data_IF_791786496967
#
_entry.id   IF_791786496967
#
_cell.length_a   1.000
_cell.length_b   1.000
_cell.length_c   1.000
_cell.angle_alpha   90.00
_cell.angle_beta   90.00
_cell.angle_gamma   90.00
#
_symmetry.space_group_name_H-M   'P 1'
#
loop_
_entity.id
_entity.type
_entity.pdbx_description
1 polymer ?
#
# COMPACT_ATOMS: atom_id res chain seq x y z
N UNK A 1 29.74 5.13 -5.24
CA UNK A 1 28.24 4.76 -4.22
C UNK A 1 28.52 4.57 -3.00
N UNK A 2 28.09 5.27 -2.22
CA UNK A 2 27.95 5.08 -0.85
C UNK A 2 28.30 4.18 0.24
N UNK A 3 28.52 3.82 1.16
CA UNK A 3 28.37 2.86 2.33
C UNK A 3 26.82 2.58 2.58
N UNK A 4 26.56 1.28 2.15
CA UNK A 4 25.28 0.87 2.95
C UNK A 4 24.74 -0.28 3.42
N UNK A 5 24.09 -0.93 4.50
CA UNK A 5 23.45 -1.69 4.45
C UNK A 5 22.16 -2.61 3.42
N UNK A 6 21.88 -3.32 3.22
CA UNK A 6 20.89 -3.74 3.26
C UNK A 6 21.33 -5.40 3.64
N UNK A 7 19.55 -5.87 4.05
CA UNK A 7 19.05 -6.87 4.59
C UNK A 7 17.45 -6.88 3.93
N UNK A 8 17.28 -8.32 3.66
CA UNK A 8 15.90 -8.57 2.86
C UNK A 8 14.99 -9.54 4.48
N UNK A 9 13.88 -9.25 3.81
CA UNK A 9 13.15 -9.87 4.60
C UNK A 9 12.74 -11.47 3.71
N UNK A 10 12.61 -12.64 4.91
CA UNK A 10 12.49 -13.41 4.39
C UNK A 10 11.25 -13.74 3.65
N UNK A 11 10.83 -13.79 2.10
CA UNK A 11 9.57 -13.64 1.46
C UNK A 11 9.43 -15.11 0.57
N UNK A 12 8.55 -15.80 0.67
CA UNK A 12 8.15 -16.81 -0.64
C UNK A 12 7.13 -16.13 -1.33
N UNK A 13 7.08 -15.84 -2.90
CA UNK A 13 6.18 -14.82 -3.80
C UNK A 13 5.74 -15.85 -4.59
N UNK A 14 4.21 -16.29 -4.92
CA UNK A 14 3.75 -16.60 -6.06
C UNK A 14 3.20 -16.20 -6.91
N UNK A 15 3.58 -16.08 -8.12
CA UNK A 15 2.58 -15.58 -9.63
C UNK A 15 2.38 -15.55 -10.52
N UNK A 16 1.01 -15.22 -10.93
CA UNK A 16 0.62 -15.49 -11.92
C UNK A 16 -1.21 -16.13 -11.68
N UNK A 17 -1.64 -16.04 -13.04
CA UNK A 17 -3.27 -16.22 -12.90
C UNK A 17 -3.16 -17.85 -12.81
N UNK A 18 -4.49 -17.51 -11.83
CA UNK A 18 -4.90 -18.84 -11.15
C UNK A 18 -4.07 -19.54 -10.10
N UNK A 19 -3.00 -19.14 -9.79
CA UNK A 19 -1.95 -19.42 -8.88
C UNK A 19 -2.58 -19.49 -7.50
N UNK A 20 -3.72 -19.44 -7.14
CA UNK A 20 -4.41 -19.50 -6.22
C UNK A 20 -5.03 -21.02 -5.95
N UNK A 21 -4.66 -21.85 -7.23
CA UNK A 21 -4.97 -22.79 -6.62
C UNK A 21 -3.50 -23.73 -5.92
N UNK A 22 -2.64 -23.04 -5.87
CA UNK A 22 -1.45 -24.05 -5.41
C UNK A 22 -1.60 -23.52 -3.38
N UNK A 23 -2.58 -22.86 -2.85
CA UNK A 23 -2.80 -22.36 -1.34
C UNK A 23 -3.24 -23.79 -0.65
N UNK A 24 -3.34 -24.51 -0.94
CA UNK A 24 -3.55 -25.94 0.09
C UNK A 24 -2.01 -26.44 -0.04
N UNK A 25 -1.69 -26.24 -1.13
CA UNK A 25 0.09 -27.12 -0.93
C UNK A 25 0.94 -26.04 -0.14
N UNK A 26 0.25 -24.17 -0.50
CA UNK A 26 1.31 -23.87 0.50
C UNK A 26 1.26 -23.65 1.98
N UNK A 27 -0.44 -24.13 2.16
CA UNK A 27 -0.91 -24.71 3.61
C UNK A 27 0.31 -25.67 4.40
N UNK A 28 0.41 -26.66 3.26
CA UNK A 28 0.99 -27.81 3.84
C UNK A 28 2.58 -27.87 3.54
N UNK A 29 2.66 -26.85 2.82
CA UNK A 29 4.31 -26.25 2.82
C UNK A 29 5.20 -25.61 4.03
N UNK A 30 3.63 -25.11 4.65
CA UNK A 30 4.21 -24.14 6.18
C UNK A 30 3.95 -25.10 7.07
N UNK A 31 3.47 -26.56 7.30
CA UNK A 31 3.37 -27.90 7.94
C UNK A 31 1.91 -27.80 8.69
N UNK A 32 1.06 -26.99 8.30
CA UNK A 32 -0.09 -26.49 8.69
C UNK A 32 -1.48 -27.38 8.16
N UNK A 33 -1.97 -27.61 8.82
CA UNK A 33 -3.60 -28.22 8.55
C UNK A 33 -5.04 -27.81 8.70
N UNK A 34 -5.14 -26.46 9.62
CA UNK A 34 -6.49 -26.05 10.14
C UNK A 34 -6.17 -24.69 10.19
N UNK A 35 -6.27 -24.40 8.79
CA UNK A 35 -6.46 -22.80 8.73
C UNK A 35 -7.76 -22.03 8.78
N UNK A 36 -7.64 -20.44 9.19
CA UNK A 36 -8.80 -19.35 9.19
C UNK A 36 -8.44 -19.06 8.09
N UNK A 37 -9.26 -18.80 7.06
CA UNK A 37 -9.70 -17.61 6.02
C UNK A 37 -10.08 -16.56 6.99
N UNK A 38 -9.59 -15.12 6.47
CA UNK A 38 -9.78 -14.47 6.85
C UNK A 38 -10.09 -12.87 5.62
N UNK A 39 -11.42 -12.52 5.56
CA UNK A 39 -11.67 -11.71 4.38
C UNK A 39 -12.74 -10.38 5.01
N UNK A 40 -12.96 -9.40 4.24
CA UNK A 40 -13.84 -8.39 4.48
C UNK A 40 -15.31 -8.76 4.71
N UNK A 41 -16.41 -8.94 5.16
CA UNK A 41 -17.83 -8.60 4.94
C UNK A 41 -18.19 -8.51 3.53
N UNK A 42 -17.65 -7.90 2.58
CA UNK A 42 -18.02 -7.65 1.10
C UNK A 42 -16.73 -8.78 0.17
N UNK A 43 -17.04 -10.21 0.72
CA UNK A 43 -16.40 -10.96 -0.22
C UNK A 43 -17.07 -11.31 -1.67
N UNK A 44 -16.11 -11.66 -2.42
CA UNK A 44 -16.70 -11.58 -3.54
C UNK A 44 -16.95 -13.45 -4.08
N UNK A 45 -17.80 -13.67 -5.29
CA UNK A 45 -17.95 -15.15 -4.84
C UNK A 45 -16.67 -16.02 -5.42
N UNK A 46 -15.73 -15.33 -5.93
CA UNK A 46 -14.47 -15.95 -6.43
C UNK A 46 -14.22 -16.84 -4.78
N UNK A 47 -14.25 -15.62 -3.54
CA UNK A 47 -13.10 -16.00 -2.70
C UNK A 47 -14.42 -17.31 -1.92
N UNK A 48 -15.71 -17.22 -2.00
CA UNK A 48 -16.13 -18.26 -1.61
C UNK A 48 -15.48 -19.44 -2.26
N UNK A 49 -15.21 -19.94 -3.83
CA UNK A 49 -15.05 -20.59 -4.42
C UNK A 49 -13.66 -21.22 -4.02
N UNK A 50 -12.67 -20.19 -3.64
CA UNK A 50 -11.60 -20.82 -2.87
C UNK A 50 -12.16 -21.40 -1.12
N UNK A 51 -12.54 -20.94 -0.54
CA UNK A 51 -13.00 -21.68 0.36
C UNK A 51 -13.72 -23.19 0.38
N UNK A 52 -14.34 -23.10 -0.29
CA UNK A 52 -15.10 -24.14 -0.90
C UNK A 52 -14.14 -25.49 -1.50
N UNK A 53 -12.83 -24.96 -2.15
CA UNK A 53 -11.99 -25.87 -2.78
C UNK A 53 -11.22 -25.87 -1.71
N UNK A 54 -10.68 -24.93 -0.45
CA UNK A 54 -9.74 -25.60 0.34
C UNK A 54 -10.51 -26.78 1.20
N UNK A 55 -11.85 -26.91 1.44
CA UNK A 55 -12.34 -27.83 1.94
C UNK A 55 -12.22 -28.29 3.59
N UNK A 56 -11.99 -29.46 3.99
CA UNK A 56 -11.24 -29.38 5.51
C UNK A 56 -9.99 -28.89 5.84
N UNK A 57 -9.02 -28.03 5.10
CA UNK A 57 -8.51 -27.11 5.59
C UNK A 57 -8.84 -25.95 6.03
N UNK A 58 -9.94 -25.62 5.87
CA UNK A 58 -10.83 -24.53 5.87
C UNK A 58 -11.26 -24.41 7.10
N UNK A 59 -11.07 -24.61 8.34
CA UNK A 59 -11.53 -24.48 9.60
C UNK A 59 -12.56 -24.07 9.79
N UNK A 60 -12.43 -22.87 9.68
CA UNK A 60 -13.24 -21.78 10.07
C UNK A 60 -13.00 -20.22 9.02
N UNK A 61 -14.10 -18.96 8.66
CA UNK A 61 -13.68 -18.41 7.73
C UNK A 61 -14.59 -16.86 8.87
N UNK A 62 -13.58 -16.29 8.96
CA UNK A 62 -13.64 -14.89 9.73
C UNK A 62 -13.86 -13.64 8.67
N UNK A 63 -15.11 -13.09 8.70
CA UNK A 63 -15.63 -12.07 7.24
C UNK A 63 -15.59 -11.01 8.14
N UNK A 64 -15.19 -10.42 8.89
CA UNK A 64 -15.08 -9.19 9.66
C UNK A 64 -13.99 -8.32 9.43
N UNK A 65 -13.11 -8.72 8.54
CA UNK A 65 -11.90 -7.44 8.87
C UNK A 65 -12.16 -6.22 8.24
N UNK A 66 -11.94 -5.31 8.96
CA UNK A 66 -12.08 -4.21 8.75
C UNK A 66 -11.60 -2.90 8.80
N UNK A 67 -11.68 -1.58 7.80
CA UNK A 67 -10.52 -0.82 7.50
C UNK A 67 -9.37 0.04 9.08
N UNK A 68 -8.57 -0.04 8.95
CA UNK A 68 -7.38 0.54 9.84
C UNK A 68 -7.68 -0.35 11.47
N UNK A 69 -7.68 -1.73 11.46
CA UNK A 69 -7.75 -3.30 11.85
C UNK A 69 -7.93 -2.85 13.86
N UNK A 70 -9.63 -2.68 13.54
CA UNK A 70 -10.04 -2.19 15.45
C UNK A 70 -9.54 -3.09 16.19
N UNK A 71 -8.72 -3.15 17.23
CA UNK A 71 -8.91 -4.23 18.56
C UNK A 71 -10.00 -5.34 18.50
N UNK A 72 -11.16 -4.43 18.82
CA UNK A 72 -12.00 -5.39 19.02
C UNK A 72 -12.29 -6.51 17.99
N UNK A 73 -12.35 -6.07 16.88
CA UNK A 73 -12.65 -6.98 15.84
C UNK A 73 -11.14 -8.16 15.83
N UNK A 74 -10.30 -7.24 15.98
CA UNK A 74 -8.70 -8.44 16.22
C UNK A 74 -9.03 -9.59 17.22
N UNK A 75 -9.79 -8.82 18.48
CA UNK A 75 -9.60 -9.76 19.79
C UNK A 75 -11.21 -10.90 19.43
N UNK A 76 -12.31 -10.84 18.96
CA UNK A 76 -12.95 -11.40 17.99
C UNK A 76 -12.53 -12.32 17.33
N UNK A 77 -11.31 -12.46 16.49
CA UNK A 77 -10.90 -13.21 15.36
C UNK A 77 -9.65 -14.04 16.19
N UNK A 78 -9.19 -13.35 17.24
CA UNK A 78 -8.39 -14.31 18.36
C UNK A 78 -9.12 -15.28 19.01
N UNK A 79 -9.95 -15.25 19.47
CA UNK A 79 -11.19 -15.90 20.12
C UNK A 79 -11.17 -17.21 19.47
N UNK A 80 -11.98 -16.74 18.10
CA UNK A 80 -12.29 -17.96 16.96
C UNK A 80 -10.90 -18.74 16.68
N UNK A 81 -9.78 -17.77 16.42
CA UNK A 81 -8.49 -18.93 16.00
C UNK A 81 -8.69 -19.84 17.56
N UNK A 82 -8.34 -19.34 18.56
CA UNK A 82 -8.10 -20.44 19.84
C UNK A 82 -8.98 -21.32 20.04
N UNK A 83 -10.32 -21.41 20.13
CA UNK A 83 -11.25 -22.14 19.92
C UNK A 83 -11.60 -23.01 18.81
N UNK A 84 -11.07 -22.98 17.80
CA UNK A 84 -10.80 -23.69 16.72
C UNK A 84 -9.35 -24.43 16.57
N UNK A 85 -8.59 -23.83 17.22
CA UNK A 85 -6.74 -24.41 17.18
C UNK A 85 -6.25 -24.33 16.05
N UNK A 86 -6.47 -23.11 15.63
CA UNK A 86 -5.77 -22.74 13.81
C UNK A 86 -4.83 -22.34 14.73
N UNK A 87 -3.74 -23.16 12.96
CA UNK A 87 -2.52 -23.26 13.15
C UNK A 87 -1.76 -22.51 11.44
N UNK A 88 -2.81 -21.79 11.01
CA UNK A 88 -2.49 -21.05 9.72
C UNK A 88 -3.32 -20.13 9.37
N UNK A 89 -3.30 -19.06 9.23
CA UNK A 89 -3.95 -17.44 8.59
C UNK A 89 -3.59 -17.65 7.27
N UNK A 90 -5.13 -17.21 6.64
CA UNK A 90 -5.01 -17.35 5.14
C UNK A 90 -5.87 -15.90 4.89
N UNK A 91 -4.99 -14.50 4.53
CA UNK A 91 -5.57 -13.88 4.59
C UNK A 91 -6.21 -13.42 2.67
N UNK A 92 -7.27 -13.21 2.54
CA UNK A 92 -7.81 -13.01 1.13
C UNK A 92 -8.76 -11.79 0.72
N UNK A 93 -8.02 -10.30 0.52
CA UNK A 93 -8.42 -9.75 0.32
C UNK A 93 -7.47 -8.33 0.01
N UNK A 94 -7.50 -7.07 0.69
CA UNK A 94 -6.77 -5.73 0.54
C UNK A 94 -6.48 -5.62 2.06
N UNK A 95 -5.35 -4.50 2.19
CA UNK A 95 -5.84 -3.90 3.46
C UNK A 95 -6.49 -4.58 4.76
N UNK A 96 -7.33 -4.22 4.70
CA UNK A 96 -8.35 -4.38 5.90
C UNK A 96 -7.69 -6.33 6.14
N UNK A 97 -7.84 -7.07 5.32
CA UNK A 97 -7.47 -8.40 5.65
C UNK A 97 -6.50 -8.73 5.82
N UNK A 98 -5.04 -8.31 5.66
CA UNK A 98 -4.03 -8.43 5.79
C UNK A 98 -3.28 -7.98 6.99
N UNK A 99 -3.90 -6.43 7.08
CA UNK A 99 -3.99 -6.14 8.55
C UNK A 99 -4.61 -6.40 9.81
N UNK A 100 -5.81 -7.52 9.71
CA UNK A 100 -6.36 -8.20 10.34
C UNK A 100 -5.40 -9.85 10.68
N UNK A 101 -4.81 -10.20 10.21
CA UNK A 101 -4.03 -11.55 9.69
C UNK A 101 -2.65 -10.90 10.36
N UNK A 102 -1.99 -10.17 10.32
CA UNK A 102 -1.08 -9.57 11.17
C UNK A 102 -1.24 -9.01 12.24
N UNK A 103 -2.20 -8.77 12.49
CA UNK A 103 -2.79 -8.18 14.35
C UNK A 103 -3.05 -9.84 14.74
N UNK A 104 -3.62 -10.65 14.71
CA UNK A 104 -3.63 -11.89 14.66
C UNK A 104 -2.29 -12.97 15.13
N UNK A 105 -0.76 -12.58 13.95
CA UNK A 105 0.36 -13.13 13.61
C UNK A 105 0.91 -12.44 14.78
N UNK A 106 0.62 -11.26 15.29
CA UNK A 106 1.46 -10.63 16.34
C UNK A 106 1.35 -11.00 17.69
N UNK A 107 0.00 -11.63 17.55
CA UNK A 107 0.12 -12.24 19.25
C UNK A 107 0.41 -13.88 19.10
N UNK A 108 0.40 -14.44 18.60
CA UNK A 108 0.00 -15.56 18.12
C UNK A 108 1.02 -16.50 17.85
N UNK A 109 1.78 -15.39 16.79
CA UNK A 109 3.02 -16.33 15.90
C UNK A 109 2.28 -17.69 14.70
N UNK A 110 1.23 -17.26 14.30
CA UNK A 110 0.99 -18.25 13.13
C UNK A 110 1.44 -17.74 12.00
N UNK A 111 1.86 -18.95 11.29
CA UNK A 111 2.43 -18.86 10.21
C UNK A 111 1.14 -17.89 8.61
N UNK A 112 1.74 -16.86 8.09
CA UNK A 112 0.16 -16.09 7.02
C UNK A 112 0.66 -16.54 5.83
N UNK A 113 -0.57 -16.53 4.89
CA UNK A 113 -0.59 -16.83 3.43
C UNK A 113 -1.46 -15.95 3.32
N UNK A 114 -0.99 -14.78 2.65
CA UNK A 114 -1.95 -13.79 1.98
C UNK A 114 -1.85 -13.85 0.60
N UNK A 115 -2.91 -13.50 0.09
CA UNK A 115 -3.78 -13.43 -0.92
C UNK A 115 -4.15 -11.85 -1.67
N UNK A 116 -3.52 -10.68 -1.96
CA UNK A 116 -4.10 -9.79 -2.07
C UNK A 116 -4.58 -9.62 -3.58
N UNK A 117 -6.00 -8.65 -3.20
CA UNK A 117 -6.85 -8.52 -3.92
C UNK A 117 -7.11 -6.70 -4.40
N UNK A 118 -6.21 -5.55 -3.91
CA UNK A 118 -5.51 -4.56 -4.26
C UNK A 118 -4.18 -4.42 -4.49
N UNK A 119 -3.71 -3.31 -4.91
CA UNK A 119 -2.47 -3.02 -5.09
C UNK A 119 -2.11 -1.94 -3.98
N UNK A 120 -1.56 -3.07 -2.74
CA UNK A 120 -1.24 -2.10 -1.72
C UNK A 120 -0.23 -1.97 -1.33
N UNK A 121 0.75 -3.10 -1.45
CA UNK A 121 1.96 -3.86 -1.28
C UNK A 121 2.94 -3.82 0.12
N UNK A 122 1.56 -3.76 1.64
CA UNK A 122 1.79 -3.63 2.99
C UNK A 122 1.54 -5.03 3.36
N UNK A 123 1.48 -6.60 2.25
CA UNK A 123 2.18 -7.51 2.96
C UNK A 123 2.88 -8.26 3.04
N UNK A 124 4.19 -6.93 2.13
CA UNK A 124 5.42 -7.58 2.41
C UNK A 124 6.10 -6.91 3.46
N UNK A 125 5.83 -6.36 4.41
CA UNK A 125 6.37 -5.60 5.44
C UNK A 125 5.94 -5.98 7.04
N UNK A 126 7.27 -5.85 7.64
CA UNK A 126 7.01 -5.75 8.74
C UNK A 126 6.08 -5.04 9.89
N UNK A 127 5.41 -4.12 9.23
CA UNK A 127 4.60 -2.97 10.08
C UNK A 127 3.02 -3.36 9.77
N UNK A 128 2.66 -3.23 10.98
CA UNK A 128 1.08 -3.34 11.09
C UNK A 128 0.46 -2.18 12.08
N UNK A 129 -0.55 -1.45 11.55
CA UNK A 129 -1.15 -0.65 12.30
C UNK A 129 -2.71 -1.04 12.84
N UNK A 130 -2.91 -0.82 13.98
CA UNK A 130 -4.04 -1.25 14.96
C UNK A 130 -4.83 0.07 15.48
N UNK A 131 -6.13 0.26 15.38
CA UNK A 131 -7.08 1.61 16.17
C UNK A 131 -7.61 0.68 17.07
N UNK A 132 -7.22 1.49 18.44
CA UNK A 132 -7.84 1.38 19.66
C UNK A 132 -8.53 2.40 20.08
N UNK A 133 -9.99 2.84 20.33
CA UNK A 133 -10.66 4.06 20.71
C UNK A 133 -10.67 5.26 19.80
N UNK A 134 -10.47 5.01 18.69
CA UNK A 134 -10.16 6.34 17.48
C UNK A 134 -8.51 6.32 17.42
N UNK A 135 -7.37 5.73 18.14
CA UNK A 135 -5.98 6.47 18.14
C UNK A 135 -5.49 5.22 17.28
N UNK A 136 -4.99 5.50 16.32
CA UNK A 136 -4.22 4.73 15.25
C UNK A 136 -2.38 4.21 16.15
N UNK A 137 -2.35 3.40 16.49
CA UNK A 137 -1.15 3.08 16.43
C UNK A 137 -0.49 2.09 15.68
N UNK A 138 0.81 2.30 15.01
CA UNK A 138 1.78 1.41 14.40
C UNK A 138 2.78 0.99 15.10
N UNK A 139 3.36 -0.45 14.57
CA UNK A 139 4.53 -0.97 15.16
C UNK A 139 5.17 -1.67 14.46
N UNK A 140 6.25 -2.24 14.16
CA UNK A 140 7.17 -3.54 13.38
C UNK A 140 7.45 -4.18 14.20
N UNK A 141 7.13 -5.62 13.67
CA UNK A 141 7.53 -7.10 14.15
C UNK A 141 7.87 -7.82 13.13
N UNK A 142 8.96 -8.70 13.60
CA UNK A 142 8.96 -10.00 12.48
C UNK A 142 7.69 -11.02 12.55
N UNK A 143 6.87 -10.89 13.11
CA UNK A 143 5.68 -11.83 13.33
C UNK A 143 4.77 -11.29 12.95
N UNK A 144 4.74 -10.31 11.88
CA UNK A 144 3.41 -9.98 10.99
C UNK A 144 3.91 -10.05 9.86
N UNK A 145 5.44 -10.23 9.19
CA UNK A 145 5.68 -10.64 7.88
C UNK A 145 4.66 -11.74 7.74
N UNK A 146 4.51 -11.93 6.77
CA UNK A 146 3.60 -12.98 5.77
C UNK A 146 4.85 -14.40 5.28
N UNK A 147 5.05 -15.14 5.54
CA UNK A 147 5.72 -16.38 5.48
C UNK A 147 5.43 -17.14 3.29
N UNK A 148 4.13 -16.33 3.11
CA UNK A 148 3.55 -16.77 1.64
C UNK A 148 2.87 -15.92 1.39
N UNK A 149 2.93 -15.01 -0.13
CA UNK A 149 2.04 -14.17 -0.91
C UNK A 149 1.80 -14.64 -2.21
N UNK A 150 0.88 -14.78 -2.22
CA UNK A 150 0.15 -15.39 -3.91
C UNK A 150 -0.63 -14.54 -4.50
N UNK A 151 0.52 -13.79 -5.56
CA UNK A 151 0.23 -12.93 -6.22
C UNK A 151 -1.23 -13.20 -7.71
N UNK A 152 -2.37 -13.89 -7.04
CA UNK A 152 -2.96 -14.50 -8.11
C UNK A 152 -3.87 -12.77 -8.87
N UNK A 153 -3.50 -13.05 -10.44
CA UNK A 153 -3.96 -11.72 -10.84
C UNK A 153 -5.09 -11.88 -11.44
N UNK A 154 -6.08 -13.14 -11.10
CA UNK A 154 -7.67 -13.43 -11.36
C UNK A 154 -8.16 -12.40 -10.43
N UNK A 155 -7.82 -12.48 -9.16
CA UNK A 155 -8.62 -12.05 -7.54
C UNK A 155 -8.52 -10.45 -8.20
N UNK A 156 -7.90 -9.97 -9.38
CA UNK A 156 -7.74 -8.64 -9.47
C UNK A 156 -8.45 -7.88 -10.41
N UNK A 157 -8.87 -8.81 -11.36
CA UNK A 157 -9.89 -8.35 -12.68
C UNK A 157 -11.02 -7.72 -12.18
N UNK A 158 -11.65 -8.27 -10.92
CA UNK A 158 -13.17 -7.42 -10.62
C UNK A 158 -13.08 -6.44 -9.40
N UNK A 159 -11.45 -6.14 -9.43
CA UNK A 159 -11.35 -4.64 -8.96
C UNK A 159 -12.07 -3.33 -9.08
N UNK A 160 -12.49 -2.92 -9.24
CA UNK A 160 -13.04 -1.70 -9.81
C UNK A 160 -12.01 -0.49 -10.08
N UNK A 161 -11.98 0.11 -11.46
CA UNK A 161 -10.85 0.73 -11.61
C UNK A 161 -10.60 1.92 -10.80
N UNK A 162 -11.49 2.70 -10.20
CA UNK A 162 -11.11 4.11 -9.10
C UNK A 162 -10.23 3.51 -8.31
N UNK A 163 -10.80 2.01 -8.11
CA UNK A 163 -9.62 1.37 -6.31
C UNK A 163 -8.44 0.64 -7.80
N UNK A 164 -8.41 0.26 -8.31
CA UNK A 164 -7.00 -0.07 -9.04
C UNK A 164 -6.45 0.80 -9.03
N UNK A 165 -6.56 2.18 -9.59
CA UNK A 165 -5.56 3.02 -9.86
C UNK A 165 -5.21 3.88 -8.13
N UNK A 166 -6.11 4.18 -7.22
CA UNK A 166 -6.18 4.51 -5.67
C UNK A 166 -4.90 4.03 -4.91
N UNK A 167 -5.16 2.58 -5.13
CA UNK A 167 -4.27 1.53 -4.60
C UNK A 167 -3.29 1.82 -5.15
N UNK A 168 -2.49 1.32 -7.03
CA UNK A 168 -1.62 1.07 -7.35
C UNK A 168 -0.76 2.69 -6.55
N UNK A 169 -1.50 4.03 -6.91
CA UNK A 169 -0.85 5.16 -6.66
C UNK A 169 -0.32 5.19 -5.27
N UNK A 170 -1.11 4.52 -4.23
CA UNK A 170 -1.05 4.41 -3.36
C UNK A 170 0.34 3.47 -2.89
N UNK A 171 0.56 2.61 -3.62
CA UNK A 171 1.90 1.35 -3.58
C UNK A 171 2.84 2.56 -4.69
N UNK A 172 2.82 3.24 -5.50
CA UNK A 172 3.87 3.84 -6.28
C UNK A 172 4.41 4.71 -5.25
N UNK A 173 3.71 5.39 -4.43
CA UNK A 173 4.37 6.26 -3.25
C UNK A 173 5.35 5.61 -1.82
N UNK A 174 5.18 4.33 -2.12
CA UNK A 174 5.94 3.85 -1.23
C UNK A 174 7.34 3.90 -1.70
N UNK A 175 7.26 3.23 -3.50
CA UNK A 175 8.52 3.14 -4.23
C UNK A 175 9.27 4.63 -4.41
N UNK A 176 8.22 5.61 -4.75
CA UNK A 176 8.46 7.22 -4.74
C UNK A 176 9.75 7.44 -3.73
N UNK A 177 9.45 7.40 -2.33
CA UNK A 177 9.77 7.73 -1.10
C UNK A 177 10.87 6.62 -0.69
N UNK A 178 11.28 5.59 -1.40
CA UNK A 178 12.30 4.79 -1.37
C UNK A 178 13.38 5.18 -2.27
N UNK A 179 13.59 6.11 -3.03
CA UNK A 179 14.16 7.04 -3.65
C UNK A 179 15.18 7.80 -2.69
N UNK A 180 14.58 8.49 -2.19
CA UNK A 180 15.12 9.07 -0.86
C UNK A 180 14.64 9.16 0.60
N UNK A 181 14.60 7.85 0.91
CA UNK A 181 14.51 7.47 2.18
C UNK A 181 16.07 7.41 3.15
N UNK A 182 15.85 7.68 4.25
CA UNK A 182 17.15 7.93 4.94
C UNK A 182 18.40 6.53 4.91
N UNK A 183 17.71 5.55 5.09
CA UNK A 183 17.93 3.84 4.33
C UNK A 183 18.23 3.81 2.79
N UNK A 184 17.84 4.81 1.67
CA UNK A 184 18.13 4.71 0.79
C UNK A 184 19.12 3.65 0.10
N UNK A 185 19.37 2.49 -0.64
CA UNK A 185 20.32 1.79 -1.64
C UNK A 185 20.07 1.45 -2.46
N UNK A 186 21.17 1.48 -3.27
CA UNK A 186 21.45 1.17 -4.89
C UNK A 186 20.16 -0.15 -4.93
N UNK A 187 20.05 -1.07 -4.58
CA UNK A 187 19.19 -2.19 -4.63
C UNK A 187 17.86 -1.70 -4.31
N UNK A 188 17.38 -1.05 -3.50
CA UNK A 188 15.91 -0.84 -3.73
C UNK A 188 15.64 0.36 -4.37
N UNK A 189 16.75 1.21 -5.05
CA UNK A 189 16.26 2.73 -5.72
C UNK A 189 15.89 1.73 -7.17
N UNK A 190 16.49 1.02 -7.52
CA UNK A 190 16.24 -0.13 -8.70
C UNK A 190 14.82 -0.83 -8.70
N UNK A 191 14.56 -1.27 -7.54
CA UNK A 191 13.05 -1.72 -7.57
C UNK A 191 11.86 -0.97 -7.39
N UNK A 192 12.78 0.39 -6.90
CA UNK A 192 11.50 2.01 -7.24
C UNK A 192 11.45 2.32 -8.45
N UNK A 193 12.37 2.55 -8.97
CA UNK A 193 12.68 3.03 -10.05
C UNK A 193 11.69 2.02 -11.44
N UNK A 194 11.73 0.95 -11.08
CA UNK A 194 10.95 0.09 -12.43
C UNK A 194 9.60 -0.11 -11.60
N UNK A 195 9.23 -0.09 -10.31
CA UNK A 195 7.49 0.12 -10.17
C UNK A 195 7.04 1.06 -10.20
N UNK A 196 7.61 2.31 -10.35
CA UNK A 196 6.82 3.15 -11.03
C UNK A 196 6.82 3.55 -12.42
N UNK A 197 7.97 3.06 -12.98
CA UNK A 197 7.99 3.08 -14.73
C UNK A 197 6.68 2.19 -14.92
N UNK A 198 6.49 0.51 -14.24
CA UNK A 198 5.65 -0.20 -14.34
C UNK A 198 4.20 0.02 -14.25
N UNK A 199 4.00 1.46 -12.97
CA UNK A 199 2.74 1.75 -12.99
C UNK A 199 2.25 2.45 -13.73
N UNK A 200 3.38 3.52 -14.26
CA UNK A 200 2.89 4.14 -15.38
C UNK A 200 2.63 4.20 -16.53
N UNK A 201 3.02 2.95 -16.99
CA UNK A 201 2.75 2.22 -17.89
C UNK A 201 1.31 1.09 -18.07
N UNK A 202 1.11 1.13 -16.99
CA UNK A 202 0.55 0.14 -16.82
C UNK A 202 -1.64 0.27 -16.34
N UNK A 203 -1.25 1.75 -15.80
CA UNK A 203 -2.67 2.23 -15.02
C UNK A 203 -3.59 2.92 -16.24
N UNK A 204 -3.28 3.35 -17.28
CA UNK A 204 -3.79 3.44 -18.13
C UNK A 204 -4.58 2.45 -19.22
N UNK A 205 -3.88 1.45 -19.47
CA UNK A 205 -4.40 -0.22 -20.03
C UNK A 205 -5.14 -0.49 -19.07
N UNK A 206 -5.35 -0.56 -17.71
CA UNK A 206 -5.97 -1.00 -16.94
C UNK A 206 -7.98 -0.05 -16.80
N UNK A 207 -6.91 1.05 -16.82
CA UNK A 207 -8.72 2.11 -17.39
C UNK A 207 -8.92 1.81 -18.37
N UNK A 208 -8.54 2.01 -19.78
CA UNK A 208 -9.27 1.26 -20.85
C UNK A 208 -9.64 0.00 -21.03
N UNK A 209 -9.17 -1.01 -20.36
CA UNK A 209 -9.90 -2.61 -20.63
C UNK A 209 -9.12 -2.83 -19.02
N UNK A 210 -10.68 -2.87 -18.36
CA UNK A 210 -10.14 -3.34 -17.03
C UNK A 210 -9.73 -5.02 -16.46
N UNK A 211 -10.13 -5.64 -17.82
CA UNK A 211 -10.04 -7.06 -17.88
C UNK A 211 -8.77 -7.47 -18.89
N UNK A 212 -8.12 -6.38 -18.97
CA UNK A 212 -6.51 -7.23 -18.87
C UNK A 212 -5.63 -7.71 -18.45
N UNK A 213 -6.10 -9.28 -18.51
CA UNK A 213 -4.52 -10.09 -17.54
C UNK A 213 -3.43 -9.14 -17.59
N UNK A 214 -2.53 -9.01 -18.55
CA UNK A 214 -1.41 -8.57 -18.60
C UNK A 214 -1.25 -7.21 -17.92
N UNK A 215 -1.52 -6.32 -18.20
CA UNK A 215 -1.54 -5.03 -17.43
C UNK A 215 -2.16 -4.96 -15.88
N UNK A 216 -3.07 -5.90 -15.45
CA UNK A 216 -3.30 -6.89 -13.91
C UNK A 216 -2.11 -7.35 -13.48
N UNK A 217 -1.15 -8.35 -14.07
CA UNK A 217 -0.29 -8.79 -13.65
C UNK A 217 0.71 -7.67 -13.65
N UNK A 218 1.04 -6.93 -14.77
CA UNK A 218 2.44 -6.10 -14.59
C UNK A 218 1.99 -4.98 -13.02
N UNK A 219 1.04 -4.61 -12.75
CA UNK A 219 0.57 -3.81 -11.78
C UNK A 219 0.41 -4.58 -10.36
N UNK A 220 0.47 -5.85 -10.37
CA UNK A 220 0.70 -6.89 -9.27
C UNK A 220 2.29 -6.85 -9.19
N UNK A 221 3.10 -6.91 -9.97
CA UNK A 221 4.08 -6.83 -10.13
C UNK A 221 5.04 -5.68 -9.56
N UNK A 222 4.66 -4.73 -9.93
CA UNK A 222 5.00 -3.47 -9.42
C UNK A 222 4.47 -2.93 -7.69
N UNK A 223 3.68 -3.93 -7.25
CA UNK A 223 2.94 -3.44 -6.10
C UNK A 223 3.75 -4.24 -5.12
N UNK A 224 4.33 -5.82 -6.03
CA UNK A 224 5.25 -6.51 -5.07
C UNK A 224 6.43 -6.05 -5.20
N UNK A 225 7.49 -5.26 -5.62
CA UNK A 225 8.03 -4.19 -5.82
C UNK A 225 8.25 -3.13 -4.92
N UNK A 226 6.79 -2.08 -4.99
CA UNK A 226 6.93 -1.58 -4.09
C UNK A 226 6.70 -1.77 -2.60
N UNK A 227 5.81 -3.25 -2.45
CA UNK A 227 6.16 -3.64 -0.86
C UNK A 227 7.62 -4.13 -0.82
N UNK A 228 8.23 -4.24 -1.53
CA UNK A 228 9.42 -4.71 -0.80
C UNK A 228 10.39 -3.55 -0.75
N UNK A 229 10.39 -2.05 -1.04
CA UNK A 229 10.48 -1.02 -0.84
C UNK A 229 10.07 -0.66 0.49
N UNK A 230 9.10 -0.57 0.69
CA UNK A 230 7.85 -0.19 2.36
C UNK A 230 8.30 -0.88 2.69
N UNK A 231 8.94 -2.64 2.82
CA UNK A 231 9.44 -3.02 4.22
C UNK A 231 10.94 -3.22 4.25
N UNK A 232 11.69 -2.28 3.43
CA UNK A 232 13.41 -2.32 3.44
C UNK A 232 13.81 -0.78 3.35
N UNK A 233 12.83 -0.02 3.80
CA UNK A 233 13.34 1.72 4.00
C UNK A 233 12.25 2.45 4.73
N UNK A 234 12.68 3.42 5.07
CA UNK A 234 11.78 4.38 6.34
C UNK A 234 11.00 5.02 5.17
N UNK A 235 9.76 5.81 5.77
CA UNK A 235 8.70 6.45 4.85
C UNK A 235 9.41 8.41 5.06
N UNK A 236 8.93 8.96 4.10
CA UNK A 236 9.36 10.58 4.92
C UNK A 236 7.79 11.40 4.39
N UNK A 237 8.00 12.60 4.05
CA UNK A 237 6.94 13.56 4.13
C UNK A 237 5.95 13.37 3.97
N UNK A 238 5.67 12.77 2.61
CA UNK A 238 4.34 12.09 1.44
C UNK A 238 3.51 11.01 2.62
N UNK A 239 4.47 9.92 3.18
CA UNK A 239 3.26 9.15 4.21
C UNK A 239 3.37 10.02 5.67
N UNK A 240 4.22 11.12 6.31
CA UNK A 240 3.45 11.49 6.92
C UNK A 240 2.36 12.52 7.10
N UNK A 241 2.37 13.26 6.03
CA UNK A 241 1.14 14.07 5.51
C UNK A 241 -0.23 13.25 5.35
N UNK A 242 -0.07 12.47 4.57
CA UNK A 242 -1.27 11.37 4.33
C UNK A 242 -1.76 10.74 5.78
N UNK A 243 -0.75 10.39 6.48
CA UNK A 243 -1.27 10.04 8.18
C UNK A 243 -1.91 10.88 8.71
N UNK A 244 -1.10 12.31 8.85
CA UNK A 244 -1.94 13.69 9.24
C UNK A 244 -3.64 14.20 8.72
N UNK A 245 -3.30 13.61 7.34
CA UNK A 245 -4.79 13.81 6.84
C UNK A 245 -6.07 13.05 6.91
N UNK A 246 -5.43 11.67 6.72
CA UNK A 246 -6.30 10.50 6.91
C UNK A 246 -6.91 10.28 8.50
N UNK A 247 -5.60 10.47 9.56
CA UNK A 247 -6.15 10.44 10.91
C UNK A 247 -6.51 11.32 11.64
N UNK A 248 -6.34 12.67 11.36
CA UNK A 248 -6.86 14.16 11.62
C UNK A 248 -8.06 14.88 11.61
N UNK A 249 -8.37 14.60 9.66
CA UNK A 249 -9.31 14.61 9.00
C UNK A 249 -10.41 13.66 8.49
N UNK A 250 -10.47 12.60 8.99
CA UNK A 250 -10.95 11.13 8.12
C UNK A 250 -11.09 11.03 6.39
N UNK A 251 -10.12 11.43 5.73
CA UNK A 251 -9.51 11.80 5.05
C UNK A 251 -9.49 10.28 4.07
N UNK A 252 -9.83 9.70 3.11
CA UNK A 252 -9.90 8.45 2.38
C UNK A 252 -8.20 7.98 1.98
N UNK A 253 -7.80 6.93 2.85
CA UNK A 253 -6.05 6.66 2.65
C UNK A 253 -5.88 6.85 1.20
N UNK A 254 -6.13 6.04 0.42
CA UNK A 254 -5.27 5.71 -0.68
C UNK A 254 -5.50 6.77 -1.84
N UNK A 255 -7.09 7.47 -1.70
CA UNK A 255 -7.19 8.82 -2.18
C UNK A 255 -6.73 9.90 -1.91
N UNK A 256 -5.87 10.12 -0.47
CA UNK A 256 -5.09 11.26 -0.07
C UNK A 256 -4.02 10.92 -0.97
N UNK A 257 -3.19 9.54 -0.84
CA UNK A 257 -2.10 9.14 -1.36
C UNK A 257 -1.47 10.09 -2.96
N UNK A 258 -3.31 9.64 -3.77
CA UNK A 258 -3.02 10.36 -5.29
C UNK A 258 -2.71 11.71 -5.29
N UNK A 259 -3.67 12.49 -4.37
CA UNK A 259 -3.73 14.04 -4.20
C UNK A 259 -2.34 14.37 -3.79
N UNK A 260 -1.85 14.19 -2.74
CA UNK A 260 -0.49 14.46 -2.37
C UNK A 260 0.99 14.14 -2.81
N UNK A 261 0.70 12.51 -3.28
CA UNK A 261 2.10 12.66 -3.98
C UNK A 261 2.79 13.50 -4.70
N UNK A 262 2.26 13.67 -5.94
CA UNK A 262 2.61 14.54 -7.01
C UNK A 262 3.45 15.92 -6.15
N UNK A 263 2.61 16.88 -5.68
CA UNK A 263 3.27 17.68 -4.56
C UNK A 263 4.56 17.49 -3.59
N UNK A 264 4.50 16.64 -2.88
CA UNK A 264 5.35 16.05 -2.47
C UNK A 264 6.75 15.92 -3.26
N UNK A 265 6.65 15.15 -4.48
CA UNK A 265 7.98 14.73 -5.18
C UNK A 265 8.45 16.43 -6.32
N UNK A 266 7.00 17.32 -6.51
CA UNK A 266 7.91 18.89 -6.41
C UNK A 266 8.73 19.05 -5.82
N UNK A 267 8.10 19.18 -4.36
CA UNK A 267 8.94 19.97 -3.38
C UNK A 267 10.34 19.24 -2.75
N UNK A 268 10.48 17.82 -3.38
CA UNK A 268 11.75 16.86 -2.51
C UNK A 268 12.35 17.32 -3.68
N UNK A 269 12.00 17.40 -5.53
CA UNK A 269 12.88 17.18 -6.33
C UNK A 269 13.95 18.77 -6.48
N UNK A 270 13.87 19.74 -5.54
CA UNK A 270 14.94 20.41 -5.32
C UNK A 270 15.97 20.19 -4.83
N UNK A 271 15.99 19.31 -3.86
CA UNK A 271 17.20 18.29 -3.54
C UNK A 271 17.47 17.44 -3.77
N UNK A 272 16.14 16.71 -4.65
CA UNK A 272 16.78 15.27 -5.26
C UNK A 272 16.90 15.05 -7.02
N UNK A 273 17.51 15.80 -7.85
CA UNK A 273 17.56 15.94 -8.97
C UNK A 273 17.24 14.54 -9.82
N UNK A 274 17.68 13.64 -9.11
CA UNK A 274 17.48 11.92 -9.52
C UNK A 274 15.65 12.12 -9.65
N UNK A 275 15.01 12.74 -9.06
CA UNK A 275 13.31 12.39 -9.68
C UNK A 275 12.73 13.45 -10.62
N UNK A 276 13.87 13.94 -10.90
CA UNK A 276 13.45 14.99 -12.30
C UNK A 276 14.07 13.92 -13.58
N UNK A 277 15.27 13.38 -13.25
CA UNK A 277 15.59 12.37 -13.96
C UNK A 277 15.06 11.33 -14.75
N UNK A 278 13.73 10.61 -13.73
CA UNK A 278 12.96 9.60 -13.88
C UNK A 278 12.08 9.99 -14.61
N UNK A 279 11.50 11.75 -14.15
CA UNK A 279 10.58 12.61 -14.83
C UNK A 279 11.01 12.20 -16.65
N UNK A 280 11.86 12.51 -16.88
CA UNK A 280 12.06 12.78 -18.31
C UNK A 280 12.10 11.23 -18.70
N UNK A 281 12.53 10.21 -18.16
CA UNK A 281 12.12 8.72 -19.10
C UNK A 281 10.55 8.30 -19.39
N UNK A 282 10.06 9.20 -18.40
CA UNK A 282 8.71 9.31 -18.33
C UNK A 282 8.14 10.02 -19.67
N UNK A 283 8.49 10.83 -20.66
CA UNK A 283 8.28 11.57 -21.24
C UNK A 283 8.08 12.96 -21.10
N UNK A 284 8.19 13.41 -19.77
CA UNK A 284 7.59 14.74 -18.48
C UNK A 284 8.99 15.38 -18.14
N UNK A 285 8.07 16.81 -18.44
CA UNK A 285 9.50 17.29 -17.79
C UNK A 285 10.08 17.37 -15.69
N UNK A 286 8.91 16.76 -15.14
CA UNK A 286 9.02 16.32 -13.73
C UNK A 286 8.21 14.67 -13.37
N UNK A 287 8.52 14.72 -12.37
CA UNK A 287 7.82 12.85 -12.07
C UNK A 287 6.61 13.75 -11.62
N UNK A 288 6.44 14.60 -10.32
CA UNK A 288 5.46 15.38 -9.50
C UNK A 288 4.28 15.36 -11.04
N UNK A 289 5.16 15.88 -12.16
CA UNK A 289 4.16 16.62 -13.23
C UNK A 289 3.29 15.76 -13.58
N UNK A 290 4.14 14.29 -14.38
CA UNK A 290 4.06 13.05 -14.72
C UNK A 290 3.05 12.38 -14.13
N UNK A 291 3.15 12.09 -12.83
CA UNK A 291 2.38 11.75 -11.93
C UNK A 291 1.09 12.27 -11.57
N UNK A 292 0.86 13.30 -11.38
CA UNK A 292 0.03 14.14 -11.59
C UNK A 292 -1.21 13.77 -12.95
N UNK A 293 -0.24 14.13 -14.23
CA UNK A 293 -1.33 13.58 -15.27
C UNK A 293 -1.78 12.34 -15.22
N UNK A 294 -0.92 11.22 -14.70
CA UNK A 294 -1.53 10.16 -15.00
C UNK A 294 -2.08 9.60 -13.93
N UNK A 295 -2.46 10.49 -13.02
CA UNK A 295 -3.98 10.53 -11.82
C UNK A 295 -5.24 11.12 -12.64
N UNK A 296 -4.94 12.33 -13.37
CA UNK A 296 -5.89 13.09 -13.97
C UNK A 296 -6.46 12.64 -15.13
N UNK A 297 -5.13 11.76 -16.14
CA UNK A 297 -5.98 10.68 -17.08
C UNK A 297 -6.72 9.79 -16.71
N UNK A 298 -6.38 8.98 -15.93
CA UNK A 298 -7.24 7.62 -15.25
C UNK A 298 -8.50 8.24 -14.26
N UNK A 299 -8.46 9.33 -14.12
CA UNK A 299 -9.74 10.23 -13.61
C UNK A 299 -9.77 9.56 -11.58
N UNK A 300 -8.32 9.69 -11.61
CA UNK A 300 -8.54 9.84 -10.09
C UNK A 300 -8.92 10.71 -9.10
N UNK A 301 -8.35 10.93 -8.19
CA UNK A 301 -8.68 12.11 -7.36
C UNK A 301 -6.87 13.04 -7.23
N UNK A 302 -7.71 14.78 -7.58
CA UNK A 302 -6.51 15.34 -7.77
C UNK A 302 -6.50 16.61 -6.94
N UNK A 303 -7.46 16.62 -6.39
CA UNK A 303 -7.76 17.60 -5.07
C UNK A 303 -8.36 17.49 -3.86
N UNK A 304 -7.56 18.01 -2.21
CA UNK A 304 -7.97 17.15 -1.47
C UNK A 304 -9.32 18.06 -0.73
N UNK A 305 -9.64 19.12 -1.87
CA UNK A 305 -11.27 19.70 -1.45
C UNK A 305 -12.43 18.24 -2.19
N UNK A 306 -12.08 17.67 -3.23
CA UNK A 306 -13.07 16.60 -4.14
C UNK A 306 -12.42 15.27 -3.51
N UNK A 307 -12.03 15.09 -2.50
CA UNK A 307 -11.74 14.00 -1.39
C UNK A 307 -12.33 14.53 0.30
N UNK A 308 -12.46 15.50 0.21
CA UNK A 308 -13.60 15.99 1.45
C UNK A 308 -13.22 16.68 2.49
N UNK A 309 -11.70 17.22 2.26
CA UNK A 309 -11.25 18.71 3.00
C UNK A 309 -12.11 19.64 2.85
N UNK A 310 -11.96 20.10 3.98
CA UNK A 310 -12.54 22.11 4.25
C UNK A 310 -11.43 23.02 3.76
N UNK A 311 -11.01 23.78 2.79
CA UNK A 311 -10.11 25.15 3.23
C UNK A 311 -9.59 25.40 4.55
N UNK A 312 -10.69 25.78 5.77
CA UNK A 312 -10.12 26.22 6.88
C UNK A 312 -9.24 24.90 7.33
N UNK A 313 -9.69 23.62 7.08
CA UNK A 313 -8.61 22.93 8.00
C UNK A 313 -7.00 22.60 7.63
N UNK A 314 -6.49 23.44 6.71
CA UNK A 314 -5.20 23.36 6.14
C UNK A 314 -4.38 23.87 7.22
N UNK A 315 -4.61 24.56 8.14
CA UNK A 315 -3.51 25.51 9.08
C UNK A 315 -3.44 24.26 9.97
N UNK A 316 -4.59 23.49 10.69
CA UNK A 316 -4.51 22.50 11.50
C UNK A 316 -3.92 21.29 10.57
N UNK A 317 -3.86 20.45 9.95
CA UNK A 317 -3.34 20.08 9.05
C UNK A 317 -1.81 20.47 8.71
N UNK A 318 -1.39 21.23 8.57
CA UNK A 318 0.03 22.14 8.28
C UNK A 318 1.01 22.01 9.66
N UNK A 319 -0.01 22.31 10.67
CA UNK A 319 0.84 22.09 12.24
C UNK A 319 0.26 20.86 12.94
N UNK A 320 -0.04 19.96 12.28
CA UNK A 320 -0.40 18.78 12.94
C UNK A 320 0.60 17.96 12.04
N UNK A 321 0.87 17.98 10.75
CA UNK A 321 2.26 17.42 10.13
C UNK A 321 3.73 18.09 11.00
N UNK A 322 3.72 19.19 11.31
CA UNK A 322 4.93 19.36 11.73
C UNK A 322 5.07 19.26 12.93
N UNK A 323 4.48 18.58 13.82
CA UNK A 323 4.32 18.44 15.18
C UNK A 323 4.86 17.54 15.78
N UNK A 324 5.36 16.19 15.03
CA UNK A 324 6.30 15.66 15.55
C UNK A 324 7.39 15.32 14.25
N UNK A 325 8.72 14.87 15.13
CA UNK A 325 9.91 14.86 13.89
C UNK A 325 9.39 13.48 12.79
N UNK A 326 10.39 13.92 11.70
CA UNK A 326 10.30 12.57 10.53
C UNK A 326 11.60 13.21 9.45
N UNK A 327 12.37 12.18 8.88
CA UNK A 327 13.02 12.37 7.92
C UNK A 327 12.80 12.72 6.52
N UNK A 328 13.01 13.77 6.04
CA UNK A 328 12.87 13.90 4.64
C UNK A 328 14.02 14.63 4.17
N UNK A 329 14.55 14.40 2.74
CA UNK A 329 15.90 14.89 2.22
C UNK A 329 15.29 16.39 2.23
N UNK A 330 14.72 17.18 2.14
CA UNK A 330 14.55 18.88 2.32
C UNK A 330 13.50 19.03 3.73
N UNK A 331 14.24 19.58 4.16
CA UNK A 331 13.74 20.27 5.31
C UNK A 331 12.71 21.37 5.69
N UNK A 332 11.38 21.42 5.60
CA UNK A 332 9.89 21.66 5.29
C UNK A 332 9.72 22.43 6.56
N UNK A 333 9.45 23.67 6.49
CA UNK A 333 8.56 24.50 7.28
C UNK A 333 7.34 24.43 7.56
N UNK A 334 6.91 25.41 8.10
CA UNK A 334 5.32 25.21 8.19
C UNK A 334 4.68 25.87 6.91
N UNK A 335 4.99 26.65 6.57
CA UNK A 335 4.53 27.97 5.42
C UNK A 335 5.11 27.17 3.88
N UNK A 336 6.09 25.86 3.70
CA UNK A 336 6.11 25.66 2.83
C UNK A 336 4.88 24.30 2.72
N UNK A 337 4.58 23.74 4.22
CA UNK A 337 4.17 22.54 4.16
C UNK A 337 2.55 22.83 3.95
N UNK A 338 1.97 24.09 4.43
CA UNK A 338 0.65 24.88 4.21
C UNK A 338 0.21 25.06 2.74
N UNK A 339 1.51 25.73 2.26
CA UNK A 339 1.55 26.37 0.60
C UNK A 339 1.27 25.12 -0.09
N UNK A 340 2.32 23.82 -0.14
CA UNK A 340 1.65 22.54 -0.61
C UNK A 340 0.63 21.71 -0.05
N UNK A 341 0.16 22.29 0.92
CA UNK A 341 -1.50 21.61 0.83
C UNK A 341 -2.43 22.54 0.35
N UNK A 342 -2.41 23.78 0.46
CA UNK A 342 -2.99 24.58 -0.36
C UNK A 342 -3.46 24.33 -1.89
N UNK A 343 -2.33 24.52 -2.53
CA UNK A 343 -1.69 23.75 -3.96
C UNK A 343 -2.78 22.12 -4.35
N UNK A 344 -2.52 21.35 -3.19
CA UNK A 344 -2.98 19.80 -3.14
C UNK A 344 -4.73 20.33 -2.48
N UNK A 345 -4.82 20.81 -2.04
CA UNK A 345 -6.54 21.44 -2.32
C UNK A 345 -6.99 21.98 -2.97
N UNK A 346 -6.38 22.73 -3.66
CA UNK A 346 -7.13 23.20 -5.00
C UNK A 346 -6.70 22.50 -6.39
N UNK A 347 -6.40 21.96 -6.29
CA UNK A 347 -6.01 20.66 -7.50
C UNK A 347 -4.88 21.03 -8.48
N UNK A 348 -4.17 22.04 -8.01
CA UNK A 348 -3.29 22.82 -9.15
C UNK A 348 -2.10 21.71 -9.42
N UNK A 349 -1.97 21.62 -10.78
CA UNK A 349 -0.90 20.41 -11.04
C UNK A 349 0.57 21.37 -10.40
N UNK A 350 1.38 20.29 -10.09
CA UNK A 350 2.77 20.82 -9.71
C UNK A 350 3.54 21.58 -11.00
N UNK A 351 4.13 22.22 -10.85
CA UNK A 351 4.63 23.36 -11.90
C UNK A 351 5.92 22.25 -12.58
N UNK A 352 5.17 22.29 -13.85
CA UNK A 352 6.72 21.76 -14.76
C UNK A 352 8.00 22.14 -15.28
N UNK A 353 8.55 21.83 -14.43
CA UNK A 353 9.37 22.54 -13.78
C UNK A 353 10.56 22.97 -15.80
N UNK A 354 10.46 24.16 -15.59
CA UNK A 354 11.10 25.08 -16.94
C UNK A 354 12.48 24.72 -16.48
N UNK A 355 12.96 23.43 -17.51
CA UNK A 355 14.29 23.57 -17.39
C UNK A 355 15.16 24.86 -18.06
#
# INVERSE_FOLDING_TARGET
>A
MNEFTYSANEIRALFGSGTRKQLSDEIAFLGACRAMVITSSNSRETIKQIIVELGDLCITHFNGAEMHTPIDVTQKALSLAKEHKIDCLVAIGGGSATGLAKAIALRTDLPQIILPTTYAGSELTPIIGETENGLKSTQSSKKVLAETVIYDTDLTVSLPVMQSVTSAINAMAHAVEALYAEHENPIISAHAEQAIITFYNTLPKICLNPQDITARTDALYACFLSGLCLGSVGMALHHKLCHSLGGGFGLPHAATHCVVLPHVIQFNSHVRPELNQLGNRLHSSSLGFAIFELIRACKGPTSLQEIGMKEIELDTAASLTMSNSYYNPRSATYDDIRELLQKAYSGIAPDACLI
#
